data_IF_804617196182
#
_entry.id   IF_804617196182
#
_cell.length_a   1.000
_cell.length_b   1.000
_cell.length_c   1.000
_cell.angle_alpha   90.00
_cell.angle_beta   90.00
_cell.angle_gamma   90.00
#
_symmetry.space_group_name_H-M   'P 1'
#
loop_
_entity.id
_entity.type
_entity.pdbx_description
1 polymer ?
#
# COMPACT_ATOMS: atom_id res chain seq x y z
N UNK A 1 15.98 -22.34 1.71
CA UNK A 1 16.26 -21.21 2.33
C UNK A 1 15.29 -20.40 1.86
N UNK A 2 15.02 -18.98 2.48
CA UNK A 2 14.60 -17.86 2.10
C UNK A 2 14.50 -17.36 0.89
N UNK A 3 13.97 -17.11 -0.12
CA UNK A 3 14.11 -16.28 -1.51
C UNK A 3 13.49 -14.94 -1.01
N UNK A 4 14.36 -14.06 -1.59
CA UNK A 4 14.21 -12.63 -1.57
C UNK A 4 14.38 -11.81 -2.85
N UNK A 5 13.54 -10.38 -2.85
CA UNK A 5 13.39 -9.79 -3.86
C UNK A 5 14.74 -9.54 -4.69
N UNK A 6 14.20 -8.47 -5.32
CA UNK A 6 15.15 -8.55 -6.91
C UNK A 6 15.72 -6.60 -6.94
N UNK A 7 14.47 -6.34 -6.06
CA UNK A 7 14.77 -4.42 -6.73
C UNK A 7 16.16 -3.90 -5.55
N UNK A 8 16.86 -3.15 -6.16
CA UNK A 8 17.94 -2.62 -5.58
C UNK A 8 17.46 -1.42 -5.19
N UNK A 9 18.75 -1.11 -4.14
CA UNK A 9 18.14 0.31 -2.97
C UNK A 9 17.84 1.39 -4.06
N UNK A 10 18.19 1.49 -5.11
CA UNK A 10 17.92 2.68 -6.09
C UNK A 10 16.53 2.36 -6.51
N UNK A 11 16.31 1.37 -6.66
CA UNK A 11 14.67 1.05 -7.35
C UNK A 11 13.71 1.64 -6.11
N UNK A 12 13.95 1.89 -4.84
CA UNK A 12 12.82 1.74 -4.18
C UNK A 12 13.33 3.21 -2.59
N UNK A 13 14.08 3.99 -3.73
CA UNK A 13 13.54 5.48 -2.54
C UNK A 13 12.85 6.74 -3.41
N UNK A 14 12.65 7.63 -2.28
CA UNK A 14 11.52 8.33 -2.36
C UNK A 14 12.32 9.48 -4.03
N UNK A 15 11.84 10.02 -4.96
CA UNK A 15 12.18 10.33 -6.19
C UNK A 15 12.85 11.65 -5.91
N UNK A 16 12.19 12.40 -4.62
CA UNK A 16 13.09 13.46 -4.61
C UNK A 16 12.51 13.80 -2.77
N UNK A 17 13.51 14.61 -2.05
CA UNK A 17 13.67 15.13 -0.51
C UNK A 17 12.36 15.07 -0.03
N UNK A 18 11.84 14.90 1.49
CA UNK A 18 10.34 15.50 1.44
C UNK A 18 10.49 16.61 3.03
N UNK A 19 9.85 17.17 2.42
CA UNK A 19 9.24 18.45 3.87
C UNK A 19 8.22 17.38 4.56
N UNK A 20 8.45 16.69 5.62
CA UNK A 20 7.80 16.28 6.60
C UNK A 20 6.65 17.48 7.42
N UNK A 21 7.43 18.64 7.59
CA UNK A 21 6.53 19.33 8.29
C UNK A 21 5.45 19.75 7.36
N UNK A 22 4.75 19.23 5.95
CA UNK A 22 4.08 20.11 4.94
C UNK A 22 2.80 19.10 5.51
N UNK A 23 2.89 17.75 6.30
CA UNK A 23 1.85 17.10 6.90
C UNK A 23 1.28 16.91 8.24
N UNK A 24 0.25 16.61 8.14
CA UNK A 24 0.04 16.73 9.59
C UNK A 24 0.58 15.75 10.76
N UNK A 25 0.75 15.63 11.98
CA UNK A 25 1.76 14.29 12.81
C UNK A 25 0.82 13.43 12.74
N UNK A 26 1.59 12.36 12.76
CA UNK A 26 1.45 11.46 13.31
C UNK A 26 1.46 11.26 14.46
N UNK A 27 0.35 10.12 15.32
CA UNK A 27 -0.61 8.94 13.96
C UNK A 27 -1.44 9.58 13.89
N UNK A 28 -2.07 9.11 12.25
CA UNK A 28 -3.72 10.07 12.19
C UNK A 28 -4.74 8.80 12.65
N UNK A 29 -5.91 9.38 13.24
CA UNK A 29 -7.18 9.05 13.17
C UNK A 29 -8.02 8.64 12.09
N UNK A 30 -8.00 7.08 11.95
CA UNK A 30 -8.74 7.73 10.34
C UNK A 30 -10.73 6.74 11.23
N UNK A 31 -11.20 7.83 11.73
CA UNK A 31 -12.41 7.26 12.45
C UNK A 31 -13.51 6.73 11.10
N UNK A 32 -14.30 6.00 11.64
CA UNK A 32 -15.39 5.30 10.46
C UNK A 32 -14.76 4.95 9.19
N UNK A 33 -13.31 4.54 9.21
CA UNK A 33 -12.37 3.76 7.88
C UNK A 33 -13.59 2.40 7.52
N UNK A 34 -13.67 2.13 6.50
CA UNK A 34 -14.47 1.12 5.50
C UNK A 34 -13.73 0.29 4.67
N UNK A 35 -13.18 -0.45 4.69
CA UNK A 35 -12.14 -1.59 4.68
C UNK A 35 -12.94 -2.61 3.98
N UNK A 36 -12.04 -2.68 2.80
CA UNK A 36 -12.35 -4.55 1.96
C UNK A 36 -11.18 -5.09 1.70
N UNK A 37 -10.51 -6.06 2.37
CA UNK A 37 -9.45 -6.67 1.41
C UNK A 37 -9.61 -8.42 1.23
N UNK A 38 -8.72 -8.48 -0.41
CA UNK A 38 -8.53 -10.01 -1.17
C UNK A 38 -7.86 -10.41 -0.74
N UNK A 39 -7.21 -11.44 -0.60
CA UNK A 39 -5.48 -11.83 -0.62
C UNK A 39 -5.84 -13.48 -1.69
N UNK A 40 -4.88 -13.04 -2.40
CA UNK A 40 -4.84 -14.61 -3.30
C UNK A 40 -3.03 -14.58 -4.14
N UNK A 41 -3.06 -15.53 -4.25
CA UNK A 41 -1.95 -16.22 -4.69
C UNK A 41 -1.40 -15.62 -5.77
N UNK A 42 0.01 -15.74 -5.94
CA UNK A 42 0.54 -14.84 -6.90
C UNK A 42 1.73 -15.76 -7.52
N UNK A 43 2.38 -15.19 -8.60
CA UNK A 43 3.45 -16.05 -9.41
C UNK A 43 4.91 -15.51 -8.84
N UNK A 44 5.59 -16.88 -8.35
CA UNK A 44 7.07 -16.26 -7.66
C UNK A 44 7.66 -15.51 -8.36
N UNK A 45 7.89 -15.54 -10.04
CA UNK A 45 9.30 -14.83 -10.56
C UNK A 45 8.55 -13.00 -10.06
N UNK A 46 7.32 -13.17 -10.68
CA UNK A 46 6.77 -11.50 -10.25
C UNK A 46 6.98 -11.16 -9.36
N UNK A 47 6.43 -12.00 -7.90
CA UNK A 47 7.11 -11.33 -6.88
C UNK A 47 8.39 -11.17 -6.28
N UNK A 48 9.71 -12.17 -6.61
CA UNK A 48 10.79 -11.40 -6.53
C UNK A 48 11.08 -10.21 -7.23
N UNK A 49 10.93 -9.85 -8.34
CA UNK A 49 10.85 -8.77 -9.35
C UNK A 49 10.30 -7.59 -8.31
N UNK A 50 9.36 -7.62 -7.77
CA UNK A 50 8.62 -6.56 -7.30
C UNK A 50 8.90 -6.27 -5.55
N UNK A 51 9.89 -7.38 -4.85
CA UNK A 51 10.37 -7.01 -3.45
C UNK A 51 11.49 -6.49 -3.45
N UNK A 52 11.74 -5.34 -2.96
CA UNK A 52 12.98 -5.09 -2.23
C UNK A 52 14.25 -6.45 -1.63
N UNK A 53 15.42 -6.66 -2.18
CA UNK A 53 16.34 -7.27 -2.25
C UNK A 53 16.72 -7.77 -0.51
N UNK A 54 16.04 -6.56 0.60
CA UNK A 54 16.38 -6.99 2.02
C UNK A 54 15.16 -7.99 2.30
N UNK A 55 14.37 -7.96 1.43
CA UNK A 55 12.89 -8.55 1.75
C UNK A 55 12.39 -10.29 1.70
N UNK A 56 12.09 -11.20 2.29
CA UNK A 56 11.73 -12.48 1.55
C UNK A 56 10.36 -12.27 1.61
N UNK A 57 9.64 -13.33 0.44
CA UNK A 57 8.28 -13.91 0.24
C UNK A 57 7.83 -15.05 1.20
N UNK A 58 6.86 -15.19 1.79
CA UNK A 58 6.05 -16.23 2.34
C UNK A 58 5.96 -17.40 1.60
N UNK A 59 5.39 -18.54 1.92
CA UNK A 59 5.21 -19.28 0.84
C UNK A 59 3.40 -20.29 1.39
N UNK A 60 2.75 -20.44 0.47
CA UNK A 60 3.44 -19.69 -0.94
C UNK A 60 3.39 -17.84 -0.87
N UNK A 61 3.75 -17.51 -2.38
CA UNK A 61 3.52 -16.31 -2.39
C UNK A 61 2.61 -15.47 -2.59
N UNK A 62 1.95 -14.79 -1.84
CA UNK A 62 0.17 -13.90 -2.07
C UNK A 62 0.57 -12.32 -1.92
N UNK A 63 -0.76 -11.99 -2.67
CA UNK A 63 -1.01 -10.15 -2.71
C UNK A 63 -2.06 -10.39 -2.07
N UNK A 64 -2.24 -8.89 -1.96
CA UNK A 64 -3.53 -8.48 -0.98
C UNK A 64 -3.59 -6.87 -2.09
N UNK A 65 -5.11 -7.03 -2.42
CA UNK A 65 -6.00 -5.91 -2.62
C UNK A 65 -6.86 -5.44 -1.26
N UNK A 66 -5.42 -3.93 -0.90
CA UNK A 66 -7.19 -3.27 0.15
C UNK A 66 -8.21 -2.47 -0.29
N UNK A 67 -9.05 -1.90 -0.16
CA UNK A 67 -9.67 -0.87 -1.25
C UNK A 67 -10.13 -0.59 0.35
N UNK A 68 -10.27 0.91 0.49
CA UNK A 68 -10.32 1.59 1.92
C UNK A 68 -11.05 2.76 1.41
N UNK A 69 -12.02 3.26 2.57
CA UNK A 69 -12.70 4.75 2.48
C UNK A 69 -12.67 5.50 3.65
N UNK A 70 -12.22 6.94 3.78
CA UNK A 70 -11.57 7.12 5.19
C UNK A 70 -12.83 8.25 5.02
N UNK A 71 -13.88 8.97 5.78
CA UNK A 71 -14.76 9.54 5.77
C UNK A 71 -14.27 10.92 6.79
N UNK A 72 -13.32 10.57 7.54
CA UNK A 72 -12.86 11.56 8.53
C UNK A 72 -11.29 11.45 8.85
N UNK A 73 -10.79 12.12 8.25
CA UNK A 73 -8.95 12.55 8.11
C UNK A 73 -8.22 13.67 8.49
N UNK A 74 -6.70 13.66 8.85
CA UNK A 74 -6.46 14.81 8.88
C UNK A 74 -6.40 15.46 7.31
N UNK A 75 -6.23 14.97 6.56
CA UNK A 75 -6.07 14.84 4.84
C UNK A 75 -7.40 15.32 4.18
N UNK A 76 -8.66 15.79 5.20
CA UNK A 76 -9.90 15.42 4.57
C UNK A 76 -10.27 13.81 3.96
N UNK A 77 -11.06 14.00 3.52
CA UNK A 77 -11.90 12.74 3.29
C UNK A 77 -11.26 11.63 1.74
N UNK A 78 -10.87 10.71 1.81
CA UNK A 78 -10.44 10.02 0.57
C UNK A 78 -10.83 8.58 0.50
N UNK A 79 -10.72 7.96 -0.41
CA UNK A 79 -10.49 6.33 -1.00
C UNK A 79 -9.64 6.37 -1.93
N UNK A 80 -9.00 5.14 -1.20
CA UNK A 80 -7.64 4.24 -1.56
C UNK A 80 -8.14 2.98 -2.08
N UNK A 81 -7.40 2.47 -3.21
CA UNK A 81 -6.71 1.03 -3.47
C UNK A 81 -5.27 0.73 -3.00
N UNK A 82 -5.24 -0.16 -2.38
CA UNK A 82 -3.53 -0.39 -2.46
C UNK A 82 -3.56 -1.80 -2.77
N UNK A 83 -2.42 -2.63 -3.97
CA UNK A 83 -1.73 -3.73 -4.02
C UNK A 83 -0.89 -4.04 -3.31
N UNK A 84 -0.85 -5.01 -2.71
CA UNK A 84 0.17 -5.18 -1.55
C UNK A 84 0.66 -6.56 -1.79
N UNK A 85 2.24 -6.97 -1.75
CA UNK A 85 2.94 -8.20 -1.80
C UNK A 85 3.17 -8.76 0.21
N UNK A 86 2.64 -9.62 0.20
CA UNK A 86 3.11 -10.60 1.72
C UNK A 86 4.22 -11.25 1.59
N UNK A 87 4.58 -10.28 3.07
CA UNK A 87 6.70 -10.16 2.96
C UNK A 87 6.97 -10.57 4.34
N UNK A 88 7.95 -10.98 4.59
CA UNK A 88 8.82 -10.77 5.74
C UNK A 88 10.20 -10.43 5.80
N UNK A 89 10.63 -9.50 6.41
CA UNK A 89 11.46 -7.97 7.38
C UNK A 89 12.45 -9.20 8.13
N UNK A 90 13.35 -9.55 8.56
CA UNK A 90 13.94 -10.32 9.49
C UNK A 90 12.66 -11.02 10.04
N UNK A 91 12.05 -12.17 9.17
CA UNK A 91 11.17 -12.64 9.89
C UNK A 91 9.63 -12.42 9.98
N UNK A 92 10.05 -11.21 10.47
CA UNK A 92 8.80 -10.85 10.47
C UNK A 92 7.65 -10.83 9.65
N UNK A 93 6.16 -10.74 9.69
CA UNK A 93 5.67 -10.91 8.70
C UNK A 93 4.82 -9.33 8.54
N UNK A 94 5.47 -8.92 7.16
CA UNK A 94 4.75 -7.31 6.91
C UNK A 94 3.91 -7.90 5.58
N UNK A 95 3.51 -6.24 5.20
CA UNK A 95 3.19 -6.59 3.78
C UNK A 95 4.02 -5.44 3.07
N UNK A 96 3.99 -5.15 1.67
CA UNK A 96 4.98 -4.48 0.83
C UNK A 96 4.23 -3.70 -0.18
N UNK A 97 3.72 -2.73 0.20
CA UNK A 97 2.82 -1.68 -0.97
C UNK A 97 3.57 -1.55 -2.10
N UNK A 98 3.15 -1.99 -3.24
CA UNK A 98 3.34 -1.88 -5.01
C UNK A 98 3.07 -1.01 -5.88
N UNK A 99 1.52 -0.79 -5.27
CA UNK A 99 1.18 0.25 -5.94
C UNK A 99 -0.22 0.95 -5.37
N UNK A 100 -0.38 1.79 -4.70
CA UNK A 100 -1.88 2.77 -4.72
C UNK A 100 -2.26 3.61 -5.53
N UNK A 101 -3.40 3.64 -5.62
CA UNK A 101 -4.56 4.50 -6.21
C UNK A 101 -5.37 5.06 -5.28
N UNK A 102 -5.56 6.83 -5.24
CA UNK A 102 -6.24 7.58 -4.10
C UNK A 102 -7.08 8.66 -5.22
N UNK A 103 -8.18 8.79 -3.89
CA UNK A 103 -8.90 9.99 -4.88
C UNK A 103 -8.60 11.57 -4.34
N UNK A 104 -7.82 11.50 -4.09
CA UNK A 104 -7.66 13.25 -3.71
C UNK A 104 -5.78 13.23 -3.75
N UNK A 105 -5.38 15.03 -3.87
CA UNK A 105 -4.13 15.27 -4.12
C UNK A 105 -3.26 15.37 -2.90
N UNK A 106 -4.46 15.05 -1.72
CA UNK A 106 -3.53 15.37 -0.56
C UNK A 106 -3.21 13.84 0.13
N UNK A 107 -4.14 13.02 -0.21
CA UNK A 107 -3.68 11.53 -0.10
C UNK A 107 -2.59 11.18 -1.04
N UNK A 108 -2.03 11.28 -2.01
CA UNK A 108 -1.27 11.13 -2.86
C UNK A 108 0.06 11.92 -2.54
N UNK A 109 -0.06 13.22 -2.40
CA UNK A 109 1.38 13.72 -1.42
C UNK A 109 1.75 13.13 -0.62
N UNK A 110 0.99 12.35 0.75
CA UNK A 110 1.05 12.23 1.61
C UNK A 110 1.79 10.18 1.77
N UNK A 111 1.45 9.88 0.64
CA UNK A 111 2.03 8.77 0.25
C UNK A 111 2.95 8.51 -0.68
N UNK A 112 3.74 9.64 -1.40
CA UNK A 112 4.88 9.93 -1.79
C UNK A 112 5.56 10.36 -1.19
N UNK A 113 5.46 11.23 -0.17
CA UNK A 113 6.28 11.97 0.86
C UNK A 113 6.58 11.45 2.14
N UNK A 114 5.54 10.76 2.92
CA UNK A 114 5.58 10.37 4.15
C UNK A 114 6.00 8.60 3.81
N UNK A 115 5.66 7.80 3.22
CA UNK A 115 5.71 6.71 3.03
C UNK A 115 6.51 6.17 1.57
N UNK A 116 7.07 6.82 0.78
CA UNK A 116 8.26 7.12 -0.45
C UNK A 116 7.01 5.81 -1.24
N UNK A 117 5.78 5.78 -1.52
CA UNK A 117 5.16 4.83 -2.21
C UNK A 117 4.51 5.96 -3.75
N UNK A 118 4.66 4.95 -4.96
CA UNK A 118 4.40 5.87 -5.90
C UNK A 118 2.35 5.51 -6.06
N UNK A 119 2.00 6.67 -6.20
CA UNK A 119 0.68 6.73 -6.13
C UNK A 119 0.29 7.73 -7.64
N UNK A 120 -1.06 7.20 -7.59
CA UNK A 120 -1.87 7.48 -8.58
C UNK A 120 -2.40 8.05 -8.30
N UNK A 121 -3.45 9.42 -8.82
CA UNK A 121 -4.43 10.02 -8.84
C UNK A 121 -5.53 9.23 -9.46
N UNK A 122 -7.38 8.57 -9.08
CA UNK A 122 -7.62 8.24 -9.43
C UNK A 122 -9.33 7.65 -8.94
N UNK A 123 -10.31 7.18 -9.58
CA UNK A 123 -11.56 6.69 -9.10
C UNK A 123 -11.65 5.05 -8.25
N UNK A 124 -11.88 5.45 -6.77
CA UNK A 124 -11.71 4.17 -5.81
C UNK A 124 -13.45 4.26 -5.32
N UNK A 125 -14.12 3.21 -5.01
CA UNK A 125 -15.22 3.27 -4.63
C UNK A 125 -15.34 2.27 -3.67
N UNK A 126 -16.28 1.70 -2.44
CA UNK A 126 -16.24 1.10 -2.24
C UNK A 126 -18.09 0.87 -1.60
N UNK A 127 -18.70 -0.03 -2.28
CA UNK A 127 -19.96 -0.15 -2.18
C UNK A 127 -20.98 -1.28 -1.61
N UNK A 128 -21.41 -1.54 -0.94
CA UNK A 128 -21.83 -2.05 -0.08
C UNK A 128 -23.74 -2.50 -1.05
N UNK A 129 -23.15 -3.43 -2.28
CA UNK A 129 -24.57 -4.08 -2.52
C UNK A 129 -25.10 -5.13 -1.63
N UNK A 130 -26.43 -5.30 -1.61
CA UNK A 130 -27.16 -6.49 -1.26
C UNK A 130 -27.38 -7.21 -2.11
N UNK A 131 -27.20 -8.84 -1.69
CA UNK A 131 -27.48 -9.53 -2.91
C UNK A 131 -29.08 -10.00 -3.13
N UNK A 132 -29.69 -9.93 -4.49
CA UNK A 132 -31.15 -10.10 -4.30
C UNK A 132 -31.40 -11.48 -3.91
N UNK A 133 -32.08 -11.45 -2.85
CA UNK A 133 -32.79 -12.85 -2.31
C UNK A 133 -33.37 -13.83 -3.25
#
# INVERSE_FOLDING_TARGET
MPQFGLKTKEQIGPAAPVNLEAFPPLPWKLSGARVAQVTFEVDLDATLELLPEQISRPVPPYARIIVASYSDTPLGPYAEALLLLGSRFRMEPKNYVIAAVVTSEAARAAYEGLYGTPTSLGTVSLVRERNPA
#
